data_IF_850609921704
#
_entry.id   IF_850609921704
#
_cell.length_a   1.000
_cell.length_b   1.000
_cell.length_c   1.000
_cell.angle_alpha   90.00
_cell.angle_beta   90.00
_cell.angle_gamma   90.00
#
_symmetry.space_group_name_H-M   'P 1'
#
loop_
_entity.id
_entity.type
_entity.pdbx_description
1 polymer ?
#
# COMPACT_ATOMS: atom_id res chain seq x y z
N UNK A 1 -10.51 -3.87 16.37
CA UNK A 1 -10.40 -3.44 17.71
C UNK A 1 -12.11 -2.69 18.10
N UNK A 2 -12.57 -2.82 19.09
CA UNK A 2 -13.47 -2.17 19.81
C UNK A 2 -13.56 -0.63 19.51
N UNK A 3 -12.53 0.04 19.97
CA UNK A 3 -11.91 1.34 20.76
C UNK A 3 -10.47 2.01 20.04
N UNK A 4 -10.73 1.27 18.29
CA UNK A 4 -9.33 1.27 17.60
C UNK A 4 -9.38 2.86 17.28
N UNK A 5 -10.20 3.56 17.08
CA UNK A 5 -10.22 4.90 16.56
C UNK A 5 -10.29 6.00 17.90
N UNK A 6 -10.51 5.80 19.10
CA UNK A 6 -10.01 6.25 20.63
C UNK A 6 -8.78 6.24 21.09
N UNK A 7 -8.04 5.30 20.63
CA UNK A 7 -6.65 4.96 20.64
C UNK A 7 -6.14 5.62 20.23
N UNK A 8 -6.51 5.44 18.94
CA UNK A 8 -5.93 6.12 17.46
C UNK A 8 -5.74 7.63 17.57
N UNK A 9 -6.81 8.22 18.16
CA UNK A 9 -6.58 9.99 18.87
C UNK A 9 -6.33 10.16 19.59
N UNK A 10 -5.91 9.74 20.70
CA UNK A 10 -4.31 9.62 21.70
C UNK A 10 -3.48 9.67 21.23
N UNK A 11 -2.99 8.29 20.47
CA UNK A 11 -1.76 8.29 19.13
C UNK A 11 -1.68 9.98 19.15
N UNK A 12 -1.93 10.10 17.85
CA UNK A 12 -2.27 11.23 17.21
C UNK A 12 -1.79 12.21 17.25
N UNK A 13 -2.56 12.78 19.14
CA UNK A 13 -2.47 14.11 19.53
C UNK A 13 -1.27 14.31 20.21
N UNK A 14 -0.51 12.66 20.09
CA UNK A 14 0.88 12.77 20.91
C UNK A 14 2.20 12.51 20.11
N UNK A 15 2.01 12.22 18.75
CA UNK A 15 2.64 11.54 17.95
C UNK A 15 2.75 11.53 16.83
N UNK A 16 1.79 12.36 16.36
CA UNK A 16 1.32 12.60 14.74
C UNK A 16 0.46 13.76 14.85
N UNK A 17 1.40 15.17 14.70
CA UNK A 17 0.93 16.46 14.20
C UNK A 17 0.37 16.55 13.07
N UNK A 18 -0.17 17.81 13.16
CA UNK A 18 -1.28 18.07 12.17
C UNK A 18 -0.14 18.79 10.88
N UNK A 19 0.65 19.27 11.04
CA UNK A 19 1.81 19.49 9.98
C UNK A 19 2.27 18.21 9.28
N UNK A 20 2.15 16.59 9.94
CA UNK A 20 3.11 15.73 9.05
C UNK A 20 2.01 15.15 8.36
N UNK A 21 0.67 15.35 8.33
CA UNK A 21 -0.70 14.85 7.70
C UNK A 21 -0.66 15.54 6.70
N UNK A 22 0.06 17.34 6.52
CA UNK A 22 -0.43 17.93 5.42
C UNK A 22 1.11 17.54 4.54
N UNK A 23 2.17 17.38 4.97
CA UNK A 23 3.62 16.34 4.15
C UNK A 23 3.07 15.58 3.91
N UNK A 24 2.38 14.73 4.37
CA UNK A 24 2.24 12.89 3.92
C UNK A 24 1.02 13.27 2.90
N UNK A 25 0.10 13.95 3.10
CA UNK A 25 -1.12 14.17 1.56
C UNK A 25 -0.15 14.95 0.29
N UNK A 26 0.80 15.63 0.76
CA UNK A 26 1.42 16.28 -0.43
C UNK A 26 2.65 15.66 -1.39
N UNK A 27 3.27 14.41 -0.32
CA UNK A 27 4.12 13.09 -0.50
C UNK A 27 2.85 12.64 -1.60
N UNK A 28 1.86 11.86 -1.41
CA UNK A 28 1.08 10.83 -2.15
C UNK A 28 0.66 11.46 -3.44
N UNK A 29 0.45 13.26 -2.82
CA UNK A 29 0.42 13.92 -4.50
C UNK A 29 1.79 13.92 -5.79
N UNK A 30 2.68 13.80 -5.07
CA UNK A 30 4.05 13.30 -5.71
C UNK A 30 3.94 11.93 -6.29
N UNK A 31 3.46 11.07 -5.45
CA UNK A 31 3.39 10.25 -6.08
C UNK A 31 2.45 9.49 -7.18
N UNK A 32 1.02 10.24 -6.78
CA UNK A 32 0.08 10.44 -7.98
C UNK A 32 0.16 11.08 -9.12
N UNK A 33 0.99 12.01 -9.08
CA UNK A 33 1.70 12.48 -10.44
C UNK A 33 2.79 11.81 -10.87
N UNK A 34 3.58 10.95 -10.54
CA UNK A 34 4.65 10.65 -11.20
C UNK A 34 4.20 8.90 -11.59
N UNK A 35 2.94 8.53 -10.53
CA UNK A 35 1.81 7.33 -11.38
C UNK A 35 1.54 8.21 -12.45
N UNK A 36 1.05 9.14 -13.04
CA UNK A 36 0.06 9.64 -14.00
C UNK A 36 1.18 10.02 -15.52
N UNK A 37 2.28 10.21 -15.00
CA UNK A 37 3.40 10.81 -15.92
C UNK A 37 3.16 9.14 -16.50
N UNK A 38 3.75 8.12 -15.35
CA UNK A 38 4.54 7.20 -16.08
C UNK A 38 3.25 6.32 -16.88
N UNK A 39 2.07 6.42 -16.39
CA UNK A 39 0.91 5.91 -17.17
C UNK A 39 0.83 6.51 -18.16
N UNK A 40 0.92 7.56 -18.25
CA UNK A 40 1.04 8.63 -19.90
C UNK A 40 1.95 8.17 -21.11
N UNK A 41 3.20 7.51 -20.16
CA UNK A 41 3.99 7.05 -21.19
C UNK A 41 4.25 5.59 -21.79
N UNK A 42 3.12 4.83 -20.67
CA UNK A 42 3.63 3.44 -21.09
C UNK A 42 3.02 2.83 -22.83
N UNK A 43 4.14 2.62 -23.43
CA UNK A 43 4.20 2.77 -25.06
C UNK A 43 2.86 1.24 -25.56
N UNK A 44 3.18 -0.02 -24.46
CA UNK A 44 2.85 -1.30 -24.64
C UNK A 44 0.88 -1.33 -24.67
N UNK A 45 0.62 -0.17 -23.86
CA UNK A 45 -0.87 -0.37 -23.73
C UNK A 45 -1.46 1.21 -24.95
N UNK A 46 -2.49 0.38 -24.68
CA UNK A 46 -3.56 1.00 -26.24
C UNK A 46 -3.70 2.59 -25.54
N UNK A 47 -3.68 3.90 -26.43
CA UNK A 47 -4.64 5.27 -26.00
C UNK A 47 -5.42 4.99 -24.93
N UNK A 48 -6.57 4.12 -25.77
CA UNK A 48 -8.16 3.81 -24.49
C UNK A 48 -7.80 3.00 -23.18
N UNK A 49 -7.16 2.80 -22.77
CA UNK A 49 -7.00 1.46 -21.96
C UNK A 49 -6.05 2.53 -20.71
N UNK A 50 -5.04 3.22 -21.47
CA UNK A 50 -4.47 4.60 -21.14
C UNK A 50 -5.22 5.60 -20.20
N UNK A 51 -5.96 5.64 -21.11
CA UNK A 51 -7.16 6.72 -20.67
C UNK A 51 -7.86 6.68 -19.53
N UNK A 52 -8.41 5.01 -19.35
CA UNK A 52 -9.18 4.53 -18.60
C UNK A 52 -8.39 4.26 -17.29
N UNK A 53 -6.62 3.94 -17.79
CA UNK A 53 -5.78 3.75 -16.12
C UNK A 53 -6.00 4.66 -15.43
N UNK A 54 -5.73 6.20 -16.53
CA UNK A 54 -5.41 7.05 -15.90
C UNK A 54 -7.02 8.01 -15.07
N UNK A 55 -8.02 7.78 -15.38
CA UNK A 55 -9.31 7.78 -14.81
C UNK A 55 -9.38 6.82 -13.46
N UNK A 56 -8.89 5.66 -12.99
CA UNK A 56 -8.62 4.96 -12.58
C UNK A 56 -7.57 5.46 -11.54
N UNK A 57 -6.94 5.92 -11.74
CA UNK A 57 -5.97 6.60 -10.80
C UNK A 57 -6.29 7.74 -10.48
N UNK A 58 -7.19 8.46 -10.97
CA UNK A 58 -7.76 9.86 -10.62
C UNK A 58 -9.03 9.97 -8.94
N UNK A 59 -9.50 8.68 -9.23
CA UNK A 59 -10.59 8.34 -8.36
C UNK A 59 -9.94 7.67 -6.58
N UNK A 60 -8.55 7.34 -7.00
CA UNK A 60 -7.77 6.86 -5.89
C UNK A 60 -7.80 8.00 -4.64
N UNK A 61 -8.14 7.41 -3.80
CA UNK A 61 -8.59 8.40 -2.03
C UNK A 61 -7.51 7.96 -0.80
N UNK A 62 -6.66 8.85 -1.08
CA UNK A 62 -5.64 8.43 0.44
C UNK A 62 -6.17 8.60 1.08
N UNK A 63 -6.05 7.87 2.34
CA UNK A 63 -6.85 7.91 3.79
C UNK A 63 -5.40 7.92 4.49
N UNK A 64 -5.02 8.89 4.72
CA UNK A 64 -3.74 9.40 5.74
C UNK A 64 -3.57 9.81 7.02
N UNK A 65 -3.07 9.14 7.93
CA UNK A 65 -3.00 9.36 9.34
C UNK A 65 -4.22 9.47 10.04
N UNK A 66 -5.10 10.32 10.32
CA UNK A 66 -5.96 10.26 10.73
C UNK A 66 -7.17 10.79 10.27
N UNK A 67 -8.59 10.04 10.62
CA UNK A 67 -9.64 10.39 9.51
C UNK A 67 -10.29 11.58 9.92
N UNK A 68 -11.08 12.56 9.44
CA UNK A 68 -11.13 13.88 9.09
C UNK A 68 -12.45 14.29 10.01
N UNK A 69 -13.23 13.06 10.93
CA UNK A 69 -13.68 13.36 12.00
C UNK A 69 -13.83 12.04 12.84
N UNK A 70 -13.65 11.83 14.15
CA UNK A 70 -13.35 10.78 14.67
C UNK A 70 -15.14 10.50 14.86
N UNK A 71 -14.60 8.87 15.22
CA UNK A 71 -16.07 8.22 16.22
C UNK A 71 -16.34 8.55 17.07
N UNK A 72 -17.46 9.16 17.38
CA UNK A 72 -18.16 9.49 18.94
C UNK A 72 -18.34 8.33 19.72
N UNK A 73 -17.75 8.03 20.71
CA UNK A 73 -17.84 6.78 21.77
C UNK A 73 -18.09 7.15 22.83
N UNK A 74 -18.53 8.23 23.11
CA UNK A 74 -19.20 9.31 24.61
C UNK A 74 -19.86 7.90 25.26
N UNK A 75 -20.78 7.38 24.41
CA UNK A 75 -21.86 6.45 24.81
C UNK A 75 -21.72 4.61 25.19
N UNK A 76 -20.09 4.70 24.83
CA UNK A 76 -19.76 3.17 25.30
C UNK A 76 -19.37 3.05 26.99
N UNK A 77 -19.82 2.26 27.42
CA UNK A 77 -19.51 1.95 29.20
C UNK A 77 -18.37 0.75 29.14
N UNK A 78 -17.28 1.07 29.41
CA UNK A 78 -16.30 0.00 29.45
C UNK A 78 -16.06 -0.56 30.49
N UNK A 79 -16.13 -1.42 31.07
CA UNK A 79 -15.81 -2.05 32.45
C UNK A 79 -14.39 -2.43 32.67
N UNK A 80 -13.57 -1.94 33.90
CA UNK A 80 -12.30 -1.81 34.30
C UNK A 80 -11.84 -3.30 34.49
N UNK A 81 -12.28 -3.92 33.82
CA UNK A 81 -11.04 -5.55 34.05
C UNK A 81 -10.69 -5.92 32.73
N UNK A 82 -8.98 -5.90 32.79
CA UNK A 82 -8.29 -6.39 31.54
C UNK A 82 -7.03 -5.62 31.64
N UNK A 83 -6.12 -4.77 32.74
CA UNK A 83 -4.96 -4.25 31.98
C UNK A 83 -4.16 -4.85 31.02
N UNK A 84 -4.04 -6.15 30.73
CA UNK A 84 -3.25 -6.68 29.58
C UNK A 84 -3.63 -6.60 28.76
N UNK A 85 -4.46 -6.30 27.73
CA UNK A 85 -4.59 -6.06 26.10
C UNK A 85 -4.35 -4.78 26.24
N UNK A 86 -4.12 -3.93 27.19
CA UNK A 86 -3.38 -2.50 26.46
C UNK A 86 -1.68 -2.60 26.55
N UNK A 87 -1.39 -3.62 27.81
CA UNK A 87 -0.14 -3.69 27.54
C UNK A 87 0.02 -4.10 26.35
N UNK A 88 -0.60 -5.35 25.61
CA UNK A 88 0.09 -6.27 24.50
C UNK A 88 -0.20 -5.49 23.12
N UNK A 89 -0.94 -4.58 23.33
CA UNK A 89 -1.55 -3.68 21.89
C UNK A 89 0.11 -2.56 22.34
N UNK A 90 0.34 -2.25 23.20
CA UNK A 90 1.93 -1.04 23.15
C UNK A 90 3.03 -2.15 23.33
N UNK A 91 3.11 -3.04 23.49
CA UNK A 91 4.45 -4.03 23.07
C UNK A 91 4.35 -4.13 21.60
N UNK A 92 3.02 -4.48 21.14
CA UNK A 92 3.06 -4.99 19.32
C UNK A 92 3.39 -3.58 18.60
N UNK A 93 2.73 -2.36 19.24
CA UNK A 93 3.07 -1.25 18.50
C UNK A 93 4.88 -0.38 18.76
N UNK A 94 5.78 -0.95 19.74
CA UNK A 94 7.13 -0.32 19.53
C UNK A 94 7.79 -1.32 18.88
N UNK A 95 7.88 -2.36 18.31
CA UNK A 95 8.04 -3.15 17.45
C UNK A 95 8.00 -2.88 15.91
N UNK A 96 7.48 -2.13 15.73
CA UNK A 96 6.94 -1.45 13.91
C UNK A 96 7.92 -0.41 14.22
N UNK A 97 9.24 -0.13 13.00
CA UNK A 97 9.94 1.13 13.24
C UNK A 97 8.91 2.01 12.59
N UNK A 98 8.53 3.34 12.95
CA UNK A 98 8.41 4.30 11.68
C UNK A 98 8.38 4.46 10.61
N UNK A 99 7.57 4.17 9.73
CA UNK A 99 7.83 4.25 8.58
C UNK A 99 8.16 5.94 8.08
N UNK A 100 7.72 6.60 8.89
CA UNK A 100 7.31 8.73 8.67
C UNK A 100 8.38 8.96 10.04
N UNK A 101 9.21 9.59 9.48
CA UNK A 101 10.52 10.03 10.52
C UNK A 101 10.14 11.91 10.45
N UNK A 102 9.07 12.86 11.30
CA UNK A 102 8.97 14.18 11.27
C UNK A 102 10.53 14.94 10.90
N UNK A 103 11.52 14.58 11.43
CA UNK A 103 12.57 15.14 11.95
C UNK A 103 13.28 14.87 10.97
N UNK A 104 13.04 13.92 9.84
CA UNK A 104 14.12 13.07 8.99
C UNK A 104 13.89 14.18 7.48
N UNK A 105 14.75 14.30 6.63
CA UNK A 105 14.76 14.96 5.32
C UNK A 105 14.03 14.27 4.61
N UNK A 106 12.98 14.83 3.62
CA UNK A 106 12.23 14.40 2.60
C UNK A 106 12.81 13.40 1.75
N UNK A 107 13.91 13.17 1.35
CA UNK A 107 14.31 11.75 0.74
C UNK A 107 14.59 10.45 1.46
N UNK A 108 14.45 10.76 2.94
CA UNK A 108 13.98 9.49 3.80
C UNK A 108 12.99 9.19 3.66
N UNK A 109 11.80 10.02 3.72
CA UNK A 109 10.94 10.02 3.77
C UNK A 109 10.34 9.22 3.00
N UNK A 110 10.49 10.03 1.63
CA UNK A 110 10.23 9.37 0.48
C UNK A 110 10.92 7.51 0.11
N UNK A 111 11.94 7.73 0.55
CA UNK A 111 12.38 5.91 1.00
C UNK A 111 12.24 4.86 1.88
N UNK A 112 11.54 5.36 2.72
CA UNK A 112 10.57 4.83 3.22
C UNK A 112 9.32 4.54 3.68
N UNK A 113 8.21 6.00 3.81
CA UNK A 113 7.10 5.50 4.00
C UNK A 113 6.11 5.56 2.10
N UNK A 114 7.11 7.09 1.67
CA UNK A 114 7.06 7.17 0.10
C UNK A 114 6.87 5.77 -0.90
N UNK A 115 8.03 5.02 -0.50
CA UNK A 115 8.02 4.07 -1.11
C UNK A 115 7.12 2.82 -0.67
N UNK A 116 6.24 2.74 0.44
CA UNK A 116 5.45 1.57 0.96
C UNK A 116 4.05 2.71 0.75
N UNK A 117 3.89 3.57 0.15
CA UNK A 117 2.34 3.95 -0.87
C UNK A 117 2.16 4.07 -1.87
N UNK A 118 3.74 4.26 -2.62
CA UNK A 118 3.59 3.96 -3.97
C UNK A 118 3.54 2.67 -4.61
N UNK A 119 4.03 1.66 -3.18
CA UNK A 119 3.56 0.01 -3.45
C UNK A 119 2.00 -0.15 -3.26
N UNK A 120 1.43 0.32 -2.44
CA UNK A 120 0.20 0.45 -2.52
C UNK A 120 -0.65 0.92 -3.68
N UNK A 121 -0.51 2.01 -3.75
CA UNK A 121 -1.05 2.45 -4.86
C UNK A 121 -0.91 1.48 -6.31
N UNK A 122 0.42 0.60 -6.66
CA UNK A 122 0.72 0.04 -7.39
C UNK A 122 -0.59 -1.07 -7.59
N UNK A 123 -0.75 -1.87 -6.36
CA UNK A 123 -1.51 -3.01 -5.91
C UNK A 123 -3.30 -2.49 -6.78
N UNK A 124 -3.46 -1.19 -7.32
CA UNK A 124 -4.32 -0.92 -7.65
C UNK A 124 -4.33 -1.40 -9.20
N UNK A 125 -3.37 -1.62 -9.64
CA UNK A 125 -2.37 -2.00 -10.94
C UNK A 125 -1.87 -2.95 -11.62
N UNK A 126 -2.09 -4.08 -10.56
CA UNK A 126 -1.22 -5.37 -10.47
C UNK A 126 -2.41 -6.08 -10.66
N UNK A 127 -1.97 -7.79 -11.04
CA UNK A 127 -2.93 -8.74 -11.72
C UNK A 127 -4.22 -8.57 -11.14
N UNK A 128 -4.71 -8.44 -9.56
CA UNK A 128 -5.57 -8.74 -9.39
C UNK A 128 -6.45 -7.40 -9.05
N UNK A 129 -5.43 -6.09 -8.75
CA UNK A 129 -6.18 -4.86 -8.93
C UNK A 129 -6.53 -4.03 -10.06
N UNK A 130 -5.79 -4.93 -11.37
CA UNK A 130 -6.23 -4.49 -12.77
C UNK A 130 -7.57 -5.03 -13.50
N UNK A 131 -8.04 -5.60 -12.51
CA UNK A 131 -9.49 -6.45 -12.42
C UNK A 131 -10.69 -5.70 -12.88
N UNK A 132 -10.44 -4.69 -11.25
CA UNK A 132 -11.64 -3.48 -11.30
C UNK A 132 -11.10 -2.46 -11.66
N UNK A 133 -12.38 -1.78 -11.97
CA UNK A 133 -12.40 -0.61 -12.03
C UNK A 133 -12.48 0.64 -11.14
N UNK A 134 -12.60 1.69 -11.26
CA UNK A 134 -12.26 3.02 -10.79
C UNK A 134 -13.46 3.20 -9.08
N UNK A 135 -14.17 2.76 -9.91
CA UNK A 135 -15.36 2.40 -8.09
C UNK A 135 -15.20 1.03 -7.80
N UNK A 136 -14.50 0.31 -7.88
CA UNK A 136 -14.06 -0.90 -7.33
C UNK A 136 -14.87 -1.85 -7.71
N UNK A 137 -16.10 -1.92 -9.01
CA UNK A 137 -16.39 -3.16 -9.02
C UNK A 137 -15.01 -4.20 -10.13
N UNK A 138 -15.79 -5.06 -10.26
CA UNK A 138 -14.98 -6.70 -11.03
C UNK A 138 -15.64 -6.13 -12.38
N UNK A 139 -14.87 -5.49 -13.26
CA UNK A 139 -15.27 -4.81 -14.42
C UNK A 139 -13.79 -4.75 -15.19
N UNK A 140 -14.03 -5.55 -16.35
CA UNK A 140 -12.83 -5.33 -16.92
C UNK A 140 -13.00 -4.06 -17.83
N UNK A 141 -11.73 -3.58 -17.97
CA UNK A 141 -11.47 -2.38 -18.81
C UNK A 141 -10.58 -2.26 -19.47
N UNK A 142 -9.93 -3.15 -19.63
CA UNK A 142 -8.72 -3.26 -20.67
C UNK A 142 -9.25 -3.41 -22.13
N UNK A 143 -8.41 -3.57 -22.99
CA UNK A 143 -8.55 -4.16 -24.30
C UNK A 143 -7.86 -5.79 -24.54
N UNK A 144 -8.85 -6.93 -25.14
CA UNK A 144 -8.07 -7.73 -25.30
C UNK A 144 -6.28 -7.81 -25.34
N UNK A 145 -6.14 -6.68 -26.62
CA UNK A 145 -4.87 -6.62 -26.97
C UNK A 145 -4.29 -6.01 -25.43
N UNK A 146 -4.45 -5.56 -25.27
CA UNK A 146 -3.52 -4.75 -23.54
C UNK A 146 -3.32 -5.91 -22.40
N UNK A 147 -4.54 -6.38 -22.36
CA UNK A 147 -4.57 -7.67 -21.39
C UNK A 147 -3.16 -8.82 -21.73
N UNK A 148 -3.28 -9.36 -22.91
CA UNK A 148 -2.58 -10.23 -23.32
C UNK A 148 -0.78 -9.22 -23.43
N UNK A 149 -0.67 -8.34 -23.51
CA UNK A 149 0.72 -7.28 -23.44
C UNK A 149 0.88 -7.21 -21.67
N UNK A 150 0.10 -7.29 -20.80
CA UNK A 150 -0.34 -7.63 -19.80
C UNK A 150 0.89 -8.73 -18.99
N UNK A 151 0.13 -9.63 -19.62
CA UNK A 151 0.36 -10.58 -18.68
C UNK A 151 1.25 -11.41 -19.61
N UNK A 152 1.44 -10.88 -20.81
CA UNK A 152 3.33 -11.17 -21.18
C UNK A 152 4.89 -10.80 -20.47
N UNK A 153 4.21 -9.13 -19.64
CA UNK A 153 4.94 -8.55 -19.18
C UNK A 153 5.52 -9.23 -17.57
N UNK A 154 3.80 -9.60 -17.30
CA UNK A 154 4.23 -10.74 -15.56
C UNK A 154 4.51 -12.12 -15.72
N UNK A 155 4.09 -12.59 -16.67
CA UNK A 155 4.69 -13.91 -16.97
C UNK A 155 6.71 -13.91 -16.57
N UNK A 156 7.29 -12.68 -17.26
CA UNK A 156 8.42 -12.85 -17.11
C UNK A 156 9.02 -12.54 -15.30
N UNK A 157 7.92 -12.10 -14.76
CA UNK A 157 8.17 -11.84 -13.41
C UNK A 157 7.91 -12.65 -12.62
N UNK A 158 6.82 -13.12 -12.76
CA UNK A 158 6.70 -14.89 -12.46
C UNK A 158 8.01 -15.42 -12.63
N UNK A 159 8.51 -15.64 -13.55
CA UNK A 159 9.75 -16.51 -14.03
C UNK A 159 11.10 -15.97 -13.09
N UNK A 160 11.47 -14.29 -13.12
CA UNK A 160 12.01 -13.85 -12.65
C UNK A 160 12.28 -14.49 -10.81
N UNK A 161 10.97 -14.57 -10.32
CA UNK A 161 10.75 -14.83 -8.90
C UNK A 161 10.95 -16.59 -8.24
N UNK A 162 10.11 -16.84 -9.50
CA UNK A 162 10.13 -18.77 -9.48
C UNK A 162 10.90 -19.13 -9.08
N UNK A 163 10.89 -19.78 -7.43
CA UNK A 163 12.25 -20.86 -7.21
C UNK A 163 13.59 -20.04 -6.36
N UNK A 164 12.99 -18.71 -6.53
CA UNK A 164 14.19 -18.34 -5.51
C UNK A 164 13.91 -18.52 -3.93
N UNK A 165 15.06 -18.82 -3.94
CA UNK A 165 15.58 -19.49 -2.32
C UNK A 165 15.91 -18.28 -1.24
N UNK A 166 15.68 -17.47 0.08
CA UNK A 166 16.19 -16.74 0.65
C UNK A 166 17.57 -16.80 0.65
N UNK A 167 18.66 -16.56 0.48
CA UNK A 167 20.17 -16.39 1.47
C UNK A 167 20.38 -17.19 2.74
N UNK A 168 19.77 -16.62 3.80
CA UNK A 168 19.89 -17.22 4.90
C UNK A 168 19.21 -18.63 5.41
N UNK A 169 18.23 -19.24 4.16
CA UNK A 169 17.55 -20.43 4.05
C UNK A 169 18.50 -21.23 3.80
N UNK A 170 19.63 -20.81 3.03
CA UNK A 170 20.24 -21.82 1.75
C UNK A 170 21.59 -21.49 2.72
N UNK A 171 22.38 -21.09 3.65
CA UNK A 171 23.07 -20.61 4.50
C UNK A 171 22.96 -21.83 5.59
N UNK A 172 21.60 -21.83 6.01
CA UNK A 172 21.60 -22.78 7.20
C UNK A 172 20.72 -24.42 6.67
N UNK A 173 21.42 -24.69 5.63
CA UNK A 173 20.81 -25.73 4.97
C UNK A 173 19.57 -26.14 4.93
N UNK A 174 18.28 -25.20 4.59
CA UNK A 174 16.98 -25.59 5.28
C UNK A 174 16.58 -25.77 3.72
N UNK A 175 16.06 -26.57 3.68
CA UNK A 175 15.06 -27.22 1.86
C UNK A 175 14.37 -26.50 1.86
N UNK A 176 14.14 -25.78 0.87
CA UNK A 176 12.63 -24.40 0.34
C UNK A 176 12.37 -24.95 -0.97
N UNK A 177 11.51 -25.15 -1.39
CA UNK A 177 10.98 -25.00 -2.82
C UNK A 177 11.16 -23.65 -3.28
N UNK A 178 11.72 -22.71 -2.59
CA UNK A 178 11.43 -21.57 -2.92
C UNK A 178 10.41 -20.75 -3.15
N UNK A 179 10.36 -19.15 -3.63
CA UNK A 179 9.00 -18.06 -4.02
C UNK A 179 8.11 -18.81 -5.00
N UNK A 180 6.77 -19.05 -4.88
CA UNK A 180 5.63 -19.04 -5.67
C UNK A 180 6.22 -17.69 -6.64
N UNK A 181 6.30 -17.66 -7.69
CA UNK A 181 6.34 -16.17 -8.46
C UNK A 181 5.05 -15.77 -9.08
N UNK A 182 3.94 -16.89 -9.35
CA UNK A 182 2.87 -16.49 -9.48
C UNK A 182 1.90 -15.93 -8.18
N UNK A 183 2.02 -16.79 -7.22
CA UNK A 183 1.45 -16.25 -5.85
C UNK A 183 1.98 -14.70 -5.14
N UNK A 184 3.17 -14.29 -5.42
CA UNK A 184 3.26 -13.56 -4.97
C UNK A 184 3.54 -12.04 -6.51
N UNK A 185 3.01 -12.13 -7.37
CA UNK A 185 2.89 -11.60 -8.50
C UNK A 185 2.79 -9.65 -8.09
N UNK A 186 1.39 -9.62 -7.07
CA UNK A 186 0.99 -8.80 -7.26
C UNK A 186 2.15 -7.81 -5.94
N UNK A 187 2.60 -8.47 -5.35
CA UNK A 187 3.61 -7.72 -3.92
C UNK A 187 4.87 -7.63 -5.28
N UNK A 188 5.79 -8.49 -6.22
CA UNK A 188 6.28 -8.08 -6.89
C UNK A 188 6.32 -6.85 -7.95
N UNK A 189 4.57 -6.68 -8.28
CA UNK A 189 4.42 -5.42 -9.48
C UNK A 189 4.46 -4.20 -8.17
N UNK A 190 4.02 -4.11 -7.25
CA UNK A 190 3.80 -3.15 -6.14
C UNK A 190 5.22 -2.92 -5.75
#
# INVERSE_FOLDING_TARGET
SLVGEEIGQVFVEKHFPASSKREMDELVGYLIAAYRERISQLEWMTPATRERALEKLSQFKAKIGFPDSWRDYSGLEVSAKGGDLLANARAGSAFSPPFYNPEADAAENFGAIGAVIGHEIGHGFDDQGSQFDGQGNLNSWWSDEDRAAFEKLTAKLVEQFNGQVPTVLKEAGIESTGVNGSFTLGENIG
#
